data_IF_158791757912
#
_entry.id   IF_158791757912
#
_cell.length_a   1.000
_cell.length_b   1.000
_cell.length_c   1.000
_cell.angle_alpha   90.00
_cell.angle_beta   90.00
_cell.angle_gamma   90.00
#
_symmetry.space_group_name_H-M   'P 1'
#
loop_
_entity.id
_entity.type
_entity.pdbx_description
1 polymer ?
#
# COMPACT_ATOMS: atom_id res chain seq x y z
N UNK A 1 4.73 -1.06 15.80
CA UNK A 1 5.79 -1.39 16.55
C UNK A 1 5.82 -2.40 17.42
N UNK A 2 5.67 -2.29 18.58
CA UNK A 2 5.54 -3.03 19.95
C UNK A 2 4.80 -4.61 19.49
N UNK A 3 3.55 -4.35 18.91
CA UNK A 3 3.14 -5.31 18.58
C UNK A 3 2.99 -6.48 18.12
N UNK A 4 4.13 -5.66 17.05
CA UNK A 4 5.06 -6.63 15.90
C UNK A 4 5.69 -7.38 15.79
N UNK A 5 7.09 -7.20 17.31
CA UNK A 5 7.66 -8.02 18.12
C UNK A 5 7.29 -9.12 18.25
N UNK A 6 5.60 -9.49 18.39
CA UNK A 6 5.68 -10.89 18.80
C UNK A 6 4.75 -11.22 17.52
N UNK A 7 4.82 -10.78 16.60
CA UNK A 7 4.29 -11.06 15.57
C UNK A 7 5.16 -11.80 14.36
N UNK A 8 6.24 -11.42 14.59
CA UNK A 8 7.48 -11.44 13.20
C UNK A 8 7.40 -12.58 12.85
N UNK A 9 7.25 -13.65 13.74
CA UNK A 9 7.40 -15.15 13.17
C UNK A 9 5.73 -15.57 12.58
N UNK A 10 4.45 -15.42 12.81
CA UNK A 10 3.51 -15.41 12.16
C UNK A 10 3.17 -15.88 10.96
N UNK A 11 3.88 -15.27 9.92
CA UNK A 11 4.28 -15.21 8.43
C UNK A 11 5.35 -16.46 8.29
N UNK A 12 4.84 -17.45 7.03
CA UNK A 12 6.22 -17.90 6.89
C UNK A 12 6.88 -17.53 5.93
N UNK A 13 8.31 -17.35 5.89
CA UNK A 13 9.32 -16.55 5.46
C UNK A 13 10.49 -17.41 5.27
N UNK A 14 11.36 -16.84 4.35
CA UNK A 14 12.37 -17.79 4.18
C UNK A 14 13.82 -16.64 3.83
N UNK A 15 15.00 -17.10 4.39
CA UNK A 15 15.91 -16.30 3.93
C UNK A 15 16.43 -16.58 2.55
N UNK A 16 16.26 -16.03 1.61
CA UNK A 16 17.09 -16.21 -0.05
C UNK A 16 18.14 -14.72 -0.27
N UNK A 17 19.46 -14.82 -0.82
CA UNK A 17 20.29 -13.81 -1.12
C UNK A 17 20.41 -13.18 -0.14
N UNK A 18 19.98 -13.69 1.18
CA UNK A 18 21.28 -12.29 2.51
C UNK A 18 19.38 -11.43 2.30
N UNK A 19 18.24 -11.88 1.74
CA UNK A 19 17.28 -10.76 1.61
C UNK A 19 15.64 -12.03 2.41
N UNK A 20 15.01 -11.44 3.02
CA UNK A 20 13.78 -12.34 4.05
C UNK A 20 12.61 -11.86 2.61
N UNK A 21 12.06 -13.45 2.44
CA UNK A 21 11.18 -13.53 1.15
C UNK A 21 10.00 -13.78 1.93
N UNK A 22 8.71 -13.61 1.89
CA UNK A 22 7.54 -13.77 2.38
C UNK A 22 6.96 -14.65 1.63
N UNK A 23 6.04 -15.77 2.10
CA UNK A 23 5.29 -16.86 0.90
C UNK A 23 4.41 -16.04 0.90
N UNK A 24 3.42 -15.90 -0.50
CA UNK A 24 2.15 -15.11 -0.91
C UNK A 24 2.00 -16.51 -1.78
N UNK A 25 0.55 -16.60 -2.06
CA UNK A 25 0.11 -17.81 -2.68
C UNK A 25 0.77 -19.03 -2.88
N UNK A 26 1.17 -19.24 -4.14
CA UNK A 26 2.15 -19.96 -4.57
C UNK A 26 3.22 -19.69 -5.23
N UNK A 27 4.10 -18.70 -4.13
CA UNK A 27 5.44 -18.57 -4.37
C UNK A 27 5.94 -17.84 -3.47
N UNK A 28 7.50 -17.16 -3.45
CA UNK A 28 7.67 -16.36 -2.22
C UNK A 28 8.08 -15.18 -3.08
N UNK A 29 8.30 -13.84 -2.32
CA UNK A 29 8.14 -12.47 -2.89
C UNK A 29 8.94 -11.90 -1.85
N UNK A 30 10.15 -10.79 -2.13
CA UNK A 30 10.36 -10.16 -1.37
C UNK A 30 9.62 -8.63 -1.19
N UNK A 31 8.89 -8.43 -2.32
CA UNK A 31 8.13 -6.71 -2.31
C UNK A 31 7.45 -6.95 -1.08
N UNK A 32 6.68 -7.97 -0.18
CA UNK A 32 5.59 -7.96 0.64
C UNK A 32 6.16 -7.30 1.54
N UNK A 33 5.65 -6.23 2.10
CA UNK A 33 5.46 -5.46 3.38
C UNK A 33 3.90 -5.78 4.69
N UNK A 34 5.36 -6.13 5.65
CA UNK A 34 4.46 -6.61 7.02
C UNK A 34 4.59 -5.20 7.73
N UNK A 35 4.57 -3.80 7.56
CA UNK A 35 5.33 -3.21 8.33
C UNK A 35 6.53 -3.34 9.57
N UNK A 36 6.17 -3.28 10.48
CA UNK A 36 7.87 -3.16 11.41
C UNK A 36 7.96 -4.93 12.02
N UNK A 37 6.93 -6.05 11.36
CA UNK A 37 7.37 -7.64 11.77
C UNK A 37 8.52 -7.41 10.51
N UNK A 38 9.12 -7.31 9.21
CA UNK A 38 9.62 -7.28 8.37
C UNK A 38 11.30 -6.96 9.67
N UNK A 39 11.38 -6.05 10.25
CA UNK A 39 12.33 -5.46 10.48
C UNK A 39 12.43 -6.19 12.47
N UNK A 40 11.78 -6.51 12.78
CA UNK A 40 11.70 -7.48 14.04
C UNK A 40 12.90 -8.96 13.14
N UNK A 41 12.51 -9.91 12.22
CA UNK A 41 12.53 -10.74 11.52
C UNK A 41 14.16 -10.54 10.75
N UNK A 42 14.47 -9.44 10.24
CA UNK A 42 15.50 -8.90 9.89
C UNK A 42 16.66 -9.45 10.92
N UNK A 43 16.50 -8.31 12.47
CA UNK A 43 17.51 -8.82 13.26
C UNK A 43 17.11 -9.94 14.19
N UNK A 44 16.26 -10.94 13.97
CA UNK A 44 16.06 -12.61 14.74
C UNK A 44 16.99 -12.89 13.77
N UNK A 45 17.16 -12.73 12.04
CA UNK A 45 18.24 -13.59 11.10
C UNK A 45 19.30 -13.07 11.29
N UNK A 46 19.53 -11.80 11.84
CA UNK A 46 21.08 -11.61 11.96
C UNK A 46 21.92 -11.85 12.84
N UNK A 47 21.05 -12.36 14.24
CA UNK A 47 21.45 -12.81 15.38
C UNK A 47 21.83 -14.39 15.28
N UNK A 48 21.31 -15.12 14.38
CA UNK A 48 21.03 -16.45 13.78
C UNK A 48 21.94 -16.45 12.67
N UNK A 49 22.93 -15.09 12.20
CA UNK A 49 23.92 -15.45 11.05
C UNK A 49 23.10 -15.36 9.66
N UNK A 50 22.24 -15.40 9.04
CA UNK A 50 22.05 -15.89 7.47
C UNK A 50 21.98 -14.08 6.87
N UNK A 51 21.95 -13.30 8.09
CA UNK A 51 21.66 -11.46 7.46
C UNK A 51 22.86 -10.93 7.55
N UNK A 52 23.83 -10.07 6.82
CA UNK A 52 24.72 -9.37 7.00
C UNK A 52 24.65 -7.91 7.59
N UNK A 53 25.35 -7.35 8.17
CA UNK A 53 25.00 -6.07 8.65
C UNK A 53 24.43 -4.52 7.53
N UNK A 54 24.81 -5.21 6.69
CA UNK A 54 24.87 -4.18 5.50
C UNK A 54 23.46 -4.29 4.70
N UNK A 55 22.74 -5.01 5.02
CA UNK A 55 22.00 -5.53 4.42
C UNK A 55 20.92 -4.99 5.38
N UNK A 56 20.77 -5.72 6.47
CA UNK A 56 20.24 -5.31 7.83
C UNK A 56 19.83 -3.63 7.94
N UNK A 57 20.76 -2.77 7.70
CA UNK A 57 20.47 -1.06 7.68
C UNK A 57 19.88 -0.78 6.54
N UNK A 58 19.90 -1.41 5.58
CA UNK A 58 18.38 -1.03 4.49
C UNK A 58 17.55 -1.03 5.07
N UNK A 59 16.88 -2.32 6.12
CA UNK A 59 15.10 -2.31 6.64
C UNK A 59 15.28 -1.93 7.73
N UNK A 60 16.43 -1.17 8.91
CA UNK A 60 16.33 -0.70 9.68
C UNK A 60 16.01 0.64 9.31
N UNK A 61 14.53 1.21 9.80
CA UNK A 61 14.14 2.36 9.36
C UNK A 61 12.79 2.15 10.22
N UNK A 62 12.97 4.09 10.73
CA UNK A 62 11.34 4.25 11.56
C UNK A 62 10.23 5.16 10.60
N UNK A 63 9.36 4.08 10.12
CA UNK A 63 8.33 5.15 9.86
C UNK A 63 7.71 6.21 9.95
N UNK A 64 7.48 7.38 9.99
CA UNK A 64 7.58 8.49 10.81
C UNK A 64 6.11 8.99 9.87
N UNK A 65 4.59 8.57 9.98
CA UNK A 65 3.94 8.91 9.53
C UNK A 65 3.48 10.63 9.61
N UNK A 66 3.90 10.85 7.88
CA UNK A 66 3.97 12.53 7.86
C UNK A 66 2.39 13.82 7.53
N UNK A 67 1.67 12.48 7.37
CA UNK A 67 0.17 12.81 7.08
C UNK A 67 -0.80 11.67 6.52
N UNK A 68 -1.80 12.47 6.88
CA UNK A 68 -2.93 11.74 6.04
C UNK A 68 -3.65 11.97 4.96
N UNK A 69 -3.81 11.67 3.96
CA UNK A 69 -4.80 12.32 3.28
C UNK A 69 -6.07 11.90 2.93
N UNK A 70 -6.85 12.42 2.85
CA UNK A 70 -8.63 12.29 2.71
C UNK A 70 -8.45 11.87 0.95
N UNK A 71 -8.73 10.60 0.62
CA UNK A 71 -9.20 10.71 -1.09
C UNK A 71 -10.19 11.56 -1.49
N UNK A 72 -11.40 11.42 -0.65
CA UNK A 72 -12.73 12.51 -0.70
C UNK A 72 -11.99 14.20 -1.03
N UNK A 73 -11.04 14.32 -0.58
CA UNK A 73 -10.27 15.73 -0.44
C UNK A 73 -9.51 15.70 -1.55
N UNK A 74 -8.89 15.23 -1.98
CA UNK A 74 -7.32 14.89 -2.99
C UNK A 74 -8.40 15.52 -4.35
N UNK A 75 -9.50 15.62 -4.92
CA UNK A 75 -10.26 16.47 -6.07
C UNK A 75 -9.99 17.83 -5.86
N UNK A 76 -10.50 18.50 -4.61
CA UNK A 76 -10.48 19.46 -4.22
C UNK A 76 -9.21 20.69 -4.01
N UNK A 77 -8.32 19.78 -4.53
CA UNK A 77 -6.67 20.28 -4.25
C UNK A 77 -6.16 20.84 -5.71
N UNK A 78 -6.65 19.85 -6.50
CA UNK A 78 -6.34 20.04 -8.18
C UNK A 78 -7.13 20.94 -8.73
N UNK A 79 -6.09 22.02 -9.42
CA UNK A 79 -6.76 22.80 -10.58
C UNK A 79 -7.79 22.56 -11.75
N UNK A 80 -7.59 21.27 -11.95
CA UNK A 80 -8.32 20.91 -13.44
C UNK A 80 -8.18 19.25 -13.37
N UNK A 81 -9.48 18.66 -13.52
CA UNK A 81 -9.87 17.08 -13.41
C UNK A 81 -9.93 16.92 -14.84
N UNK A 82 -9.77 16.11 -15.30
CA UNK A 82 -9.68 16.08 -16.77
C UNK A 82 -10.81 14.84 -17.03
N UNK A 83 -11.54 14.65 -15.51
CA UNK A 83 -12.89 13.73 -15.97
C UNK A 83 -12.86 12.52 -15.08
N UNK A 84 -13.92 11.36 -15.01
CA UNK A 84 -13.75 10.18 -14.70
C UNK A 84 -13.95 9.63 -15.80
N UNK A 85 -14.08 8.04 -16.02
CA UNK A 85 -14.39 7.32 -16.60
C UNK A 85 -14.93 5.46 -15.71
N UNK A 86 -16.03 5.54 -16.68
CA UNK A 86 -16.70 3.91 -16.04
C UNK A 86 -17.99 3.85 -15.71
N UNK A 87 -18.20 3.33 -14.86
CA UNK A 87 -20.05 2.96 -14.45
C UNK A 87 -20.74 4.22 -14.05
N UNK A 88 -20.51 5.34 -14.98
CA UNK A 88 -21.07 6.55 -14.59
C UNK A 88 -23.05 6.08 -14.92
N UNK A 89 -22.92 4.94 -15.40
CA UNK A 89 -24.24 5.29 -15.99
C UNK A 89 -24.94 4.03 -14.91
N UNK A 90 -24.42 3.52 -13.97
CA UNK A 90 -24.77 2.74 -12.70
C UNK A 90 -25.28 3.85 -11.29
N UNK A 91 -24.49 4.90 -11.25
CA UNK A 91 -24.83 5.46 -10.64
C UNK A 91 -25.71 6.30 -9.72
N UNK A 92 -26.73 6.47 -8.76
CA UNK A 92 -27.40 7.16 -8.20
C UNK A 92 -28.13 8.46 -8.47
N UNK A 93 -29.08 9.07 -8.87
CA UNK A 93 -28.71 10.64 -9.22
C UNK A 93 -27.69 11.45 -7.94
N UNK A 94 -28.31 10.49 -6.42
CA UNK A 94 -27.41 12.03 -5.61
C UNK A 94 -25.84 12.07 -5.48
N UNK A 95 -25.54 10.66 -6.11
CA UNK A 95 -23.64 10.14 -6.48
C UNK A 95 -23.32 11.39 -7.66
N UNK A 96 -24.04 11.02 -8.96
CA UNK A 96 -23.62 12.06 -9.42
C UNK A 96 -24.29 13.57 -9.37
N UNK A 97 -24.92 13.80 -8.14
CA UNK A 97 -25.01 14.79 -7.75
C UNK A 97 -23.71 15.63 -7.11
N UNK A 98 -23.16 14.76 -6.26
CA UNK A 98 -22.05 15.07 -5.57
C UNK A 98 -21.30 15.01 -6.74
N UNK A 99 -20.81 14.12 -7.64
CA UNK A 99 -19.61 14.69 -8.51
C UNK A 99 -19.30 15.58 -9.20
N UNK A 100 -20.91 15.99 -9.93
CA UNK A 100 -20.86 17.11 -10.89
C UNK A 100 -20.41 18.66 -9.20
N UNK A 101 -21.14 18.68 -8.62
CA UNK A 101 -21.60 19.55 -7.93
C UNK A 101 -20.13 19.52 -6.30
N UNK A 102 -20.17 19.03 -5.94
CA UNK A 102 -18.75 19.32 -4.66
C UNK A 102 -17.86 18.82 -5.17
N UNK A 103 -17.56 17.75 -6.61
CA UNK A 103 -15.98 17.45 -6.89
C UNK A 103 -15.78 18.32 -7.97
N UNK A 104 -16.91 19.27 -8.71
CA UNK A 104 -16.58 20.01 -10.15
C UNK A 104 -16.69 18.94 -11.03
N UNK A 105 -16.82 17.84 -11.01
CA UNK A 105 -16.20 17.14 -12.22
C UNK A 105 -17.65 16.83 -13.17
N UNK A 106 -16.74 17.87 -14.36
CA UNK A 106 -18.36 18.37 -15.47
C UNK A 106 -18.00 16.86 -16.89
N UNK A 107 -16.63 16.63 -16.71
CA UNK A 107 -16.31 16.05 -17.55
C UNK A 107 -16.59 14.05 -17.26
N UNK A 108 -17.83 13.27 -17.94
CA UNK A 108 -18.12 12.48 -18.01
C UNK A 108 -17.82 11.44 -19.70
N UNK A 109 -16.58 10.30 -19.63
CA UNK A 109 -16.97 9.69 -21.22
C UNK A 109 -17.09 8.35 -20.74
N UNK A 110 -18.55 8.32 -21.28
CA UNK A 110 -18.90 6.52 -20.89
C UNK A 110 -18.90 5.83 -22.25
N UNK A 111 -18.23 4.61 -22.11
CA UNK A 111 -17.89 3.73 -23.34
C UNK A 111 -19.12 2.67 -23.30
N UNK A 112 -20.29 2.94 -24.49
CA UNK A 112 -21.12 2.27 -24.50
C UNK A 112 -20.63 1.44 -25.22
N UNK A 113 -20.53 0.44 -24.74
CA UNK A 113 -20.62 -1.08 -25.31
C UNK A 113 -21.54 -1.38 -26.89
N UNK A 114 -21.67 -1.09 -27.72
CA UNK A 114 -22.19 -1.38 -28.76
C UNK A 114 -22.24 -2.96 -29.32
#
# INVERSE_FOLDING_TARGET
>A
MVRDVNRFNAHEYKVIDDEITYKEHDGYTSTTSYGYEILFAYYNEKENGKITEGNLEKYVCINVGCGNFSYAEIPHKFNYIMGVTGTLETLEPYEKNIIENEYNIKINTAFSRQ
#
